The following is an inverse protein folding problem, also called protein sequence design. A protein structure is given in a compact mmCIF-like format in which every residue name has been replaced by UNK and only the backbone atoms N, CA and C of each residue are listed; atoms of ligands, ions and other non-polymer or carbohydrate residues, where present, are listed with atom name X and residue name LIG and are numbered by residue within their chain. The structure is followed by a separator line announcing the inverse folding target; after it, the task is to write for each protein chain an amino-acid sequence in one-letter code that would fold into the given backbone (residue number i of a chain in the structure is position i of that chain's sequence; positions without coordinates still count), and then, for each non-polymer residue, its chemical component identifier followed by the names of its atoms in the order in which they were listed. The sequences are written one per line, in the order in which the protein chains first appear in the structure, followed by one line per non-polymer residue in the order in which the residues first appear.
data_IF_284834558113
#
_entry.id   IF_284834558113
#
_cell.length_a   1.000
_cell.length_b   1.000
_cell.length_c   1.000
_cell.angle_alpha   90.00
_cell.angle_beta   90.00
_cell.angle_gamma   90.00
#
_symmetry.space_group_name_H-M   'P 1'
#
loop_
_entity.id
_entity.type
_entity.pdbx_description
1 polymer ?
#
# COMPACT_ATOMS: atom_id res chain seq x y z
N UNK A 1 32.63 43.81 20.15
CA UNK A 1 33.41 42.46 20.00
C UNK A 1 32.04 41.87 20.20
N UNK A 2 31.48 41.40 18.55
CA UNK A 2 30.68 40.61 18.71
C UNK A 2 30.98 38.94 18.37
N UNK A 3 30.66 38.06 18.62
CA UNK A 3 31.20 36.72 19.18
C UNK A 3 30.63 36.05 18.02
N UNK A 4 30.67 35.59 17.46
CA UNK A 4 30.90 34.83 16.18
C UNK A 4 30.54 33.32 16.31
N UNK A 5 29.61 33.07 17.29
CA UNK A 5 28.58 31.81 17.50
C UNK A 5 28.28 30.74 16.48
N UNK A 6 29.36 30.45 15.87
CA UNK A 6 29.46 29.08 14.43
C UNK A 6 28.51 28.34 15.09
N UNK A 7 26.61 28.71 14.91
CA UNK A 7 25.75 27.43 15.18
C UNK A 7 26.04 26.19 14.78
N UNK A 8 26.42 25.27 14.98
CA UNK A 8 26.52 23.88 15.01
C UNK A 8 25.83 23.30 14.10
N UNK A 9 25.25 23.69 13.26
CA UNK A 9 23.74 23.45 12.04
C UNK A 9 24.46 22.06 11.74
N UNK A 10 23.99 21.23 12.50
CA UNK A 10 23.93 19.21 11.80
C UNK A 10 22.69 19.43 10.15
N UNK A 11 23.59 19.46 9.12
CA UNK A 11 23.12 19.26 7.79
C UNK A 11 23.58 17.35 7.56
N UNK A 12 22.46 17.14 7.65
CA UNK A 12 22.84 15.30 6.65
C UNK A 12 23.66 15.35 5.57
N UNK A 13 24.29 14.90 5.51
CA UNK A 13 25.30 14.68 4.62
C UNK A 13 25.10 14.43 3.50
N UNK A 14 25.34 15.23 2.04
CA UNK A 14 24.67 14.19 0.64
C UNK A 14 25.56 13.06 0.13
N UNK A 15 24.92 11.84 0.25
CA UNK A 15 25.53 10.89 -0.21
C UNK A 15 24.85 10.22 -1.18
N UNK A 16 23.65 10.53 -1.58
CA UNK A 16 23.03 9.74 -2.63
C UNK A 16 21.46 10.46 -2.79
N UNK A 17 20.98 9.79 -3.24
CA UNK A 17 19.41 10.67 -4.18
C UNK A 17 18.71 10.35 -3.14
N UNK A 18 18.55 9.29 -2.20
CA UNK A 18 17.89 9.52 -0.95
C UNK A 18 17.95 10.51 -0.36
N UNK A 19 19.06 10.64 0.20
CA UNK A 19 19.76 11.77 1.18
C UNK A 19 19.86 13.27 0.62
N UNK A 20 19.23 13.36 -1.16
CA UNK A 20 19.44 14.74 -1.86
C UNK A 20 18.43 15.81 -1.77
N UNK A 21 16.97 15.18 -1.07
CA UNK A 21 16.24 15.96 -1.09
C UNK A 21 16.14 16.38 0.50
N UNK A 22 16.27 15.94 1.47
CA UNK A 22 16.66 16.12 2.65
C UNK A 22 17.92 17.29 2.77
N UNK A 23 18.72 16.85 2.03
CA UNK A 23 20.12 18.17 1.71
C UNK A 23 19.73 18.88 1.26
N UNK A 24 19.05 19.53 0.10
CA UNK A 24 18.52 20.10 -0.72
C UNK A 24 18.00 21.31 0.62
N UNK A 25 16.94 20.89 0.89
CA UNK A 25 16.03 21.39 1.81
C UNK A 25 17.10 22.10 2.96
N UNK A 26 17.34 21.81 3.78
CA UNK A 26 18.47 21.91 5.00
C UNK A 26 19.29 23.10 4.36
N UNK A 27 20.01 23.14 3.10
CA UNK A 27 21.04 23.56 2.56
C UNK A 27 20.22 25.06 1.90
N UNK A 28 18.87 25.29 1.57
CA UNK A 28 18.04 25.91 0.82
C UNK A 28 17.64 27.23 2.14
N UNK A 29 17.46 26.32 3.42
CA UNK A 29 17.18 27.23 4.90
C UNK A 29 18.04 27.66 5.70
N UNK A 30 19.13 26.93 5.63
CA UNK A 30 20.47 27.54 5.98
C UNK A 30 20.97 28.54 5.43
N UNK A 31 21.12 28.33 3.90
CA UNK A 31 21.38 29.82 2.68
C UNK A 31 20.49 30.91 3.37
N UNK A 32 19.01 30.79 3.47
CA UNK A 32 18.22 31.66 3.68
C UNK A 32 18.17 32.64 4.89
N UNK A 33 18.92 31.34 5.96
CA UNK A 33 18.65 31.99 7.50
C UNK A 33 19.92 33.08 7.25
N UNK A 34 21.13 32.45 6.68
CA UNK A 34 22.45 33.56 6.72
C UNK A 34 22.52 34.65 5.24
N UNK A 35 21.33 34.94 4.96
CA UNK A 35 21.47 35.62 3.86
C UNK A 35 22.24 35.32 2.31
N UNK A 36 22.48 34.15 2.02
CA UNK A 36 23.56 33.66 1.26
C UNK A 36 22.76 33.27 -0.15
N UNK A 37 21.78 32.73 0.34
CA UNK A 37 20.85 32.04 -1.11
C UNK A 37 20.91 33.05 -2.57
N UNK A 38 20.65 33.77 -2.16
CA UNK A 38 20.73 35.33 -3.28
C UNK A 38 22.20 34.92 -4.29
N UNK A 39 22.99 34.28 -3.81
CA UNK A 39 24.14 33.85 -4.24
C UNK A 39 24.31 32.37 -4.81
N UNK A 40 23.56 31.59 -4.23
CA UNK A 40 23.42 30.34 -4.77
C UNK A 40 22.32 30.28 -5.64
N UNK A 41 21.81 30.90 -5.73
CA UNK A 41 20.17 30.76 -6.58
C UNK A 41 20.53 31.68 -7.60
N UNK A 42 21.46 32.79 -7.73
CA UNK A 42 21.74 33.66 -8.72
C UNK A 42 20.72 34.61 -9.04
N UNK A 43 20.33 35.04 -7.96
CA UNK A 43 19.34 36.23 -8.21
C UNK A 43 20.41 37.17 -7.98
N UNK A 44 21.45 37.10 -7.43
CA UNK A 44 22.69 38.78 -7.31
C UNK A 44 23.65 37.83 -7.83
N UNK A 45 23.83 38.73 -9.42
CA UNK A 45 24.66 38.39 -10.02
C UNK A 45 26.24 39.57 -9.93
N UNK A 46 27.36 38.90 -10.14
CA UNK A 46 28.39 39.51 -9.86
C UNK A 46 28.70 40.70 -10.91
N UNK A 47 27.89 40.43 -12.53
CA UNK A 47 28.16 40.96 -13.36
C UNK A 47 27.35 42.10 -12.82
N UNK A 48 26.38 42.30 -12.35
CA UNK A 48 25.75 43.73 -12.43
C UNK A 48 26.41 45.01 -10.83
N UNK A 49 27.28 44.07 -10.21
CA UNK A 49 28.38 45.04 -9.25
C UNK A 49 29.26 45.81 -10.10
N UNK A 50 29.09 47.42 -9.60
CA UNK A 50 29.92 48.34 -9.92
C UNK A 50 30.99 48.75 -9.65
N UNK A 51 31.49 48.60 -8.50
CA UNK A 51 32.31 49.16 -7.76
C UNK A 51 32.88 47.79 -6.64
N UNK A 52 34.39 48.07 -6.82
CA UNK A 52 35.23 46.73 -6.02
C UNK A 52 34.85 46.11 -4.79
N UNK A 53 34.53 47.49 -3.85
CA UNK A 53 34.37 46.74 -2.39
C UNK A 53 32.79 45.84 -2.44
N UNK A 54 31.94 46.28 -3.40
CA UNK A 54 29.98 45.31 -3.35
C UNK A 54 30.94 44.05 -3.80
N UNK A 55 31.78 43.82 -5.57
CA UNK A 55 32.51 42.59 -5.61
C UNK A 55 33.43 41.37 -4.54
N UNK A 56 34.23 42.86 -3.86
CA UNK A 56 34.88 41.93 -2.34
C UNK A 56 33.57 41.64 -1.40
N UNK A 57 32.51 41.76 -1.14
CA UNK A 57 31.80 41.54 -0.32
C UNK A 57 30.85 40.12 -0.83
N UNK A 58 30.45 40.27 -2.35
CA UNK A 58 29.94 39.50 -2.89
C UNK A 58 31.07 37.78 -2.85
N UNK A 59 32.34 38.54 -3.28
CA UNK A 59 33.33 37.16 -3.27
C UNK A 59 33.28 36.51 -1.62
N UNK A 60 33.14 37.44 -0.57
CA UNK A 60 33.21 36.56 0.57
C UNK A 60 31.89 35.78 0.70
N UNK A 61 30.84 36.59 1.12
CA UNK A 61 29.43 35.76 0.93
C UNK A 61 29.29 34.47 0.21
N UNK A 62 29.58 34.83 -1.39
CA UNK A 62 29.53 33.24 -2.34
C UNK A 62 30.75 32.16 -1.51
N UNK A 63 32.07 32.44 -0.85
CA UNK A 63 33.18 31.82 -0.52
C UNK A 63 32.21 31.13 0.92
N UNK A 64 31.69 31.54 1.57
CA UNK A 64 30.93 31.39 2.40
C UNK A 64 29.88 30.35 2.38
N UNK A 65 29.04 30.43 1.08
CA UNK A 65 28.70 29.33 0.16
C UNK A 65 28.85 28.22 -0.09
N UNK A 66 29.86 28.32 -0.61
CA UNK A 66 30.83 27.41 -1.21
C UNK A 66 31.46 26.29 -0.23
N UNK A 67 32.12 26.94 1.01
CA UNK A 67 32.29 26.35 2.09
C UNK A 67 30.99 25.89 2.94
N UNK A 68 30.29 25.78 2.99
CA UNK A 68 28.74 25.07 3.52
C UNK A 68 28.58 23.87 2.44
N UNK A 69 28.47 24.22 1.42
CA UNK A 69 28.55 23.11 0.35
C UNK A 69 29.26 21.86 0.04
N UNK A 70 30.00 22.79 0.25
CA UNK A 70 32.04 21.69 0.64
C UNK A 70 31.74 20.68 1.28
N UNK A 71 31.49 21.27 2.98
CA UNK A 71 31.19 20.52 4.15
C UNK A 71 30.38 19.78 3.99
N UNK A 72 29.26 19.80 3.49
CA UNK A 72 28.04 19.19 3.70
C UNK A 72 27.86 18.01 3.11
N UNK A 73 28.73 18.03 1.84
CA UNK A 73 28.81 16.86 0.59
C UNK A 73 29.91 15.42 1.07
N UNK A 74 29.56 14.51 -0.21
CA UNK A 74 30.81 13.63 0.38
C UNK A 74 31.40 13.35 -0.69
N UNK A 75 32.70 13.11 -0.38
CA UNK A 75 34.04 12.95 -1.22
C UNK A 75 33.61 12.43 -2.55
N UNK A 76 33.12 11.55 -2.73
CA UNK A 76 32.74 11.29 -3.52
C UNK A 76 31.94 12.34 -4.94
N UNK A 77 30.66 12.63 -4.69
CA UNK A 77 30.33 13.61 -5.04
C UNK A 77 31.05 15.11 -5.29
N UNK A 78 31.64 15.79 -4.48
CA UNK A 78 32.70 16.52 -4.41
C UNK A 78 33.51 16.53 -5.74
N UNK A 79 33.99 14.99 -6.24
CA UNK A 79 34.82 15.49 -7.16
C UNK A 79 33.99 15.64 -8.85
N UNK A 80 32.63 16.15 -8.64
CA UNK A 80 31.82 16.18 -9.83
C UNK A 80 31.76 18.06 -9.52
N UNK A 81 31.81 18.69 -8.02
CA UNK A 81 31.92 20.46 -8.48
C UNK A 81 33.35 20.44 -8.25
N UNK A 82 34.30 19.89 -7.98
CA UNK A 82 36.08 20.62 -7.45
C UNK A 82 35.94 21.65 -8.82
N UNK A 83 35.22 21.82 -10.00
CA UNK A 83 36.20 22.45 -10.63
C UNK A 83 35.07 23.62 -10.44
N UNK A 84 34.34 23.56 -10.14
CA UNK A 84 33.06 24.81 -9.87
C UNK A 84 33.86 25.96 -9.45
N UNK A 85 34.06 27.31 -9.69
CA UNK A 85 34.43 28.65 -8.77
C UNK A 85 33.49 28.96 -8.23
N UNK A 86 31.67 28.91 -8.41
CA UNK A 86 31.12 29.66 -7.51
C UNK A 86 30.10 28.80 -7.41
N UNK A 87 29.80 29.10 -5.74
CA UNK A 87 28.48 28.18 -5.12
C UNK A 87 27.33 28.12 -6.26
N UNK A 88 26.59 29.10 -7.03
CA UNK A 88 25.97 28.88 -7.81
C UNK A 88 26.05 27.33 -9.07
N UNK A 89 26.99 27.42 -9.37
CA UNK A 89 28.10 26.36 -10.55
C UNK A 89 27.84 24.82 -9.61
N UNK A 90 28.01 24.96 -8.53
CA UNK A 90 28.48 24.23 -7.17
C UNK A 90 26.92 23.33 -6.93
N UNK A 91 26.23 24.05 -6.92
CA UNK A 91 25.22 23.81 -6.22
C UNK A 91 23.47 23.28 -7.52
N UNK A 92 23.88 24.01 -8.66
CA UNK A 92 23.51 23.84 -9.80
C UNK A 92 23.60 22.73 -10.39
N UNK A 93 25.37 22.09 -10.36
CA UNK A 93 25.58 20.97 -10.69
C UNK A 93 25.44 19.42 -9.87
N UNK A 94 25.23 19.72 -8.64
CA UNK A 94 24.33 18.60 -7.56
C UNK A 94 23.31 18.72 -7.90
N UNK A 95 22.10 19.00 -8.13
CA UNK A 95 20.85 19.48 -8.28
C UNK A 95 20.39 18.94 -9.63
N UNK A 96 21.12 19.15 -11.25
CA UNK A 96 21.44 18.22 -12.14
C UNK A 96 21.50 16.84 -12.24
N UNK A 97 22.79 16.30 -11.51
CA UNK A 97 23.11 15.35 -11.43
C UNK A 97 21.79 14.45 -10.66
N UNK A 98 20.97 15.09 -9.60
CA UNK A 98 20.64 13.95 -8.74
C UNK A 98 18.80 14.07 -9.13
N UNK A 99 18.39 15.21 -10.19
CA UNK A 99 17.54 15.55 -10.91
C UNK A 99 17.08 14.39 -12.37
N UNK A 100 18.46 14.13 -13.05
CA UNK A 100 18.39 13.17 -14.15
C UNK A 100 18.47 12.17 -13.72
N UNK A 101 19.44 11.67 -12.29
CA UNK A 101 18.83 10.46 -11.81
C UNK A 101 17.74 10.00 -11.64
N UNK A 102 16.71 10.82 -10.98
CA UNK A 102 15.64 10.62 -10.90
C UNK A 102 14.88 10.40 -11.92
N UNK A 103 15.08 11.36 -13.00
CA UNK A 103 14.57 11.00 -14.34
C UNK A 103 14.79 9.51 -14.70
N UNK A 104 16.23 8.78 -14.70
CA UNK A 104 16.82 8.06 -15.15
C UNK A 104 15.52 6.73 -13.85
N UNK A 105 15.47 6.72 -13.45
CA UNK A 105 15.24 6.29 -11.96
C UNK A 105 13.41 5.89 -12.52
N UNK A 106 12.57 7.16 -12.88
CA UNK A 106 11.44 7.39 -13.78
C UNK A 106 11.18 6.24 -14.60
N UNK A 107 12.42 6.53 -16.04
CA UNK A 107 12.26 5.56 -16.97
C UNK A 107 12.54 4.20 -16.65
N UNK A 108 13.52 3.60 -15.66
CA UNK A 108 13.76 2.25 -15.32
C UNK A 108 12.58 1.63 -14.74
N UNK A 109 11.84 2.22 -13.43
CA UNK A 109 10.74 1.95 -13.00
C UNK A 109 9.86 1.59 -13.99
N UNK A 110 8.93 2.81 -14.64
CA UNK A 110 8.34 1.94 -16.08
C UNK A 110 8.58 1.33 -17.06
N UNK A 111 10.10 0.95 -17.53
CA UNK A 111 10.44 0.07 -18.01
C UNK A 111 10.08 -1.25 -17.14
N UNK A 112 10.90 -1.33 -16.09
CA UNK A 112 10.30 -2.47 -15.32
C UNK A 112 8.91 -2.97 -15.41
N UNK A 113 7.80 -1.80 -14.97
CA UNK A 113 6.54 -2.04 -14.68
C UNK A 113 5.90 -2.26 -16.42
N UNK A 114 5.97 -1.84 -17.21
CA UNK A 114 5.26 -2.47 -18.61
C UNK A 114 6.35 -3.64 -19.15
N UNK A 115 7.48 -4.16 -19.38
CA UNK A 115 7.97 -5.26 -18.91
C UNK A 115 7.88 -6.70 -18.23
N UNK A 116 7.16 -6.20 -16.92
CA UNK A 116 6.88 -7.38 -15.82
C UNK A 116 6.19 -8.46 -16.60
N UNK A 117 6.43 -9.10 -15.77
CA UNK A 117 6.00 -10.80 -16.25
C UNK A 117 5.94 -11.44 -15.24
N UNK A 118 5.05 -12.86 -15.08
CA UNK A 118 5.11 -13.67 -13.96
C UNK A 118 6.35 -14.32 -13.87
N UNK A 119 6.92 -14.74 -13.13
CA UNK A 119 8.17 -15.73 -12.98
C UNK A 119 7.21 -17.06 -12.05
N UNK A 120 7.52 -18.00 -13.14
CA UNK A 120 6.90 -19.59 -12.64
C UNK A 120 7.64 -19.53 -11.52
N UNK A 121 6.92 -20.16 -10.49
CA UNK A 121 7.08 -20.70 -8.76
C UNK A 121 6.80 -19.57 -8.18
N UNK A 122 6.59 -18.46 -8.62
CA UNK A 122 6.09 -17.55 -7.22
C UNK A 122 4.90 -17.45 -7.19
N UNK A 123 4.66 -16.81 -5.59
CA UNK A 123 3.23 -16.89 -5.37
C UNK A 123 3.11 -15.50 -5.96
N UNK A 124 1.19 -15.31 -6.01
CA UNK A 124 0.50 -14.27 -6.46
C UNK A 124 0.65 -13.08 -5.65
N UNK A 125 1.15 -13.61 -4.57
CA UNK A 125 0.72 -12.64 -3.12
C UNK A 125 2.30 -11.48 -3.35
N UNK A 126 3.35 -12.28 -3.77
CA UNK A 126 4.85 -11.68 -3.88
C UNK A 126 4.88 -10.85 -5.35
N UNK A 127 3.75 -11.52 -6.42
CA UNK A 127 3.59 -11.05 -8.04
C UNK A 127 3.34 -9.33 -8.01
N UNK A 128 2.39 -9.68 -7.06
CA UNK A 128 1.30 -8.27 -6.73
C UNK A 128 2.21 -7.36 -6.46
N UNK A 129 3.06 -7.65 -4.75
CA UNK A 129 3.45 -6.90 -4.30
C UNK A 129 4.82 -6.53 -4.95
N UNK A 130 5.60 -7.02 -5.71
CA UNK A 130 6.23 -6.42 -6.58
C UNK A 130 5.64 -5.36 -7.65
N UNK A 131 4.70 -5.35 -7.92
CA UNK A 131 3.98 -4.32 -8.81
C UNK A 131 3.53 -3.11 -8.02
N UNK A 132 3.01 -3.25 -7.03
CA UNK A 132 2.69 -2.20 -5.89
C UNK A 132 3.47 -1.25 -5.76
N UNK A 133 4.87 -1.80 -5.41
CA UNK A 133 5.91 -1.80 -4.98
C UNK A 133 6.78 -0.65 -6.05
N UNK A 134 6.20 -0.80 -7.69
CA UNK A 134 7.14 -0.32 -8.46
C UNK A 134 5.92 0.53 -8.23
N UNK A 135 4.44 0.99 -8.28
CA UNK A 135 3.68 1.83 -8.40
C UNK A 135 4.14 2.88 -7.63
N UNK A 136 4.20 2.48 -6.12
CA UNK A 136 4.59 2.94 -5.50
C UNK A 136 5.35 4.26 -5.46
N UNK A 137 6.83 3.49 -5.94
CA UNK A 137 8.64 4.47 -6.12
C UNK A 137 7.55 4.91 -7.09
N UNK A 138 7.26 4.79 -8.67
CA UNK A 138 6.65 5.90 -9.37
C UNK A 138 6.04 7.00 -8.98
N UNK A 139 5.13 7.04 -7.93
CA UNK A 139 4.10 7.59 -6.82
C UNK A 139 5.24 8.61 -6.09
N UNK A 140 6.10 8.39 -5.55
CA UNK A 140 7.33 8.76 -4.89
C UNK A 140 7.71 9.89 -6.05
N UNK A 141 8.14 9.44 -6.72
CA UNK A 141 8.81 10.05 -7.66
C UNK A 141 7.98 10.96 -8.81
N UNK A 142 6.62 11.21 -8.30
CA UNK A 142 5.79 12.38 -8.29
C UNK A 142 5.11 11.80 -10.12
N UNK A 143 5.18 11.12 -10.25
CA UNK A 143 4.95 9.90 -11.47
C UNK A 143 3.96 8.80 -11.46
N UNK A 144 2.71 9.15 -11.06
CA UNK A 144 1.83 8.01 -10.50
C UNK A 144 1.43 7.28 -11.51
N UNK A 145 1.30 5.70 -11.89
CA UNK A 145 0.76 5.36 -12.12
C UNK A 145 -0.99 4.88 -11.98
N UNK A 146 -2.00 5.10 -12.80
CA UNK A 146 -3.16 5.02 -13.01
C UNK A 146 -3.82 3.34 -12.58
N UNK A 147 -4.95 3.52 -11.84
CA UNK A 147 -5.41 2.28 -10.73
C UNK A 147 -5.30 1.37 -11.89
N UNK A 148 -6.25 1.56 -13.34
CA UNK A 148 -7.01 0.94 -14.05
C UNK A 148 -5.94 0.06 -14.75
N UNK A 149 -4.76 1.14 -14.78
CA UNK A 149 -3.29 0.38 -15.85
C UNK A 149 -2.64 -0.27 -14.25
N UNK A 150 -2.73 -0.05 -13.56
CA UNK A 150 -2.46 -1.23 -12.78
C UNK A 150 -3.02 -2.39 -12.52
N UNK A 151 -4.54 -2.65 -12.10
CA UNK A 151 -5.08 -3.70 -12.48
C UNK A 151 -5.20 -4.31 -13.60
N UNK A 152 -4.70 -3.50 -14.92
CA UNK A 152 -4.76 -3.98 -16.17
C UNK A 152 -3.64 -4.84 -15.88
N UNK A 153 -2.40 -4.49 -15.72
CA UNK A 153 -0.99 -5.02 -15.63
C UNK A 153 -0.79 -6.17 -14.52
N UNK A 154 -1.90 -6.07 -13.63
CA UNK A 154 -1.82 -7.47 -12.88
C UNK A 154 -2.77 -8.49 -13.60
N UNK A 155 -3.27 -8.03 -13.89
CA UNK A 155 -4.61 -8.80 -14.58
C UNK A 155 -4.24 -9.66 -16.09
N UNK A 156 -2.88 -9.20 -17.19
CA UNK A 156 -2.84 -9.55 -17.91
C UNK A 156 -1.13 -10.02 -17.85
N UNK A 157 -0.63 -10.17 -16.53
CA UNK A 157 0.43 -11.35 -15.78
C UNK A 157 -0.04 -12.34 -14.78
N UNK A 158 -0.70 -12.13 -15.28
CA UNK A 158 -1.28 -13.47 -13.84
C UNK A 158 -1.23 -15.06 -15.64
N UNK A 159 -0.44 -15.92 -14.04
CA UNK A 159 -0.02 -17.39 -14.93
C UNK A 159 -1.61 -18.08 -15.38
N UNK A 160 -2.16 -18.67 -16.49
CA UNK A 160 -2.94 -19.52 -17.22
C UNK A 160 -4.18 -20.01 -16.05
N UNK A 161 -3.36 -20.51 -14.81
CA UNK A 161 -4.06 -21.16 -14.14
C UNK A 161 -5.14 -20.43 -13.44
N UNK A 162 -5.04 -18.89 -13.38
CA UNK A 162 -5.92 -17.89 -13.35
C UNK A 162 -6.99 -17.56 -14.41
N UNK A 163 -7.11 -18.31 -15.03
CA UNK A 163 -7.88 -17.58 -16.16
C UNK A 163 -9.75 -17.92 -16.01
N UNK A 164 -9.76 -18.68 -15.09
CA UNK A 164 -11.70 -18.78 -14.10
C UNK A 164 -11.70 -17.18 -13.16
N UNK A 165 -10.54 -16.93 -12.98
CA UNK A 165 -10.87 -15.30 -12.15
C UNK A 165 -10.61 -14.17 -12.93
N UNK A 166 -10.36 -14.15 -14.17
CA UNK A 166 -10.15 -12.94 -14.91
C UNK A 166 -11.95 -13.30 -15.74
N UNK A 167 -12.23 -13.77 -16.39
CA UNK A 167 -13.69 -13.69 -16.32
C UNK A 167 -14.58 -13.44 -15.57
N UNK A 168 -14.37 -13.61 -13.99
CA UNK A 168 -15.03 -13.62 -12.54
C UNK A 168 -14.66 -11.99 -12.61
N UNK A 169 -13.56 -11.23 -12.84
CA UNK A 169 -12.85 -10.12 -12.55
C UNK A 169 -14.03 -8.77 -13.91
N UNK A 170 -13.77 -9.22 -14.30
CA UNK A 170 -14.85 -8.73 -15.94
C UNK A 170 -15.66 -8.62 -15.59
N UNK A 171 -16.73 -9.30 -15.04
CA UNK A 171 -18.17 -9.23 -14.78
C UNK A 171 -18.58 -8.50 -13.61
N UNK A 172 -17.14 -8.20 -12.93
CA UNK A 172 -17.01 -7.21 -11.79
C UNK A 172 -17.92 -5.86 -11.79
N UNK A 173 -18.76 -5.26 -10.49
CA UNK A 173 -19.45 -3.84 -11.05
C UNK A 173 -18.45 -2.54 -10.96
N UNK A 174 -18.45 -1.92 -12.06
CA UNK A 174 -17.52 -0.44 -12.19
C UNK A 174 -16.86 0.00 -11.19
N UNK A 175 -17.86 -0.06 -9.76
CA UNK A 175 -17.33 0.79 -8.46
C UNK A 175 -16.72 -0.33 -7.43
N UNK A 176 -16.61 -1.24 -7.80
CA UNK A 176 -15.98 -2.52 -7.25
C UNK A 176 -14.76 -3.00 -7.69
N UNK A 177 -14.20 -2.17 -8.79
CA UNK A 177 -12.99 -2.67 -9.82
C UNK A 177 -12.18 -1.41 -8.82
N UNK A 178 -11.45 -2.30 -8.24
CA UNK A 178 -10.66 -1.00 -7.62
C UNK A 178 -8.99 -2.20 -7.16
N UNK A 179 -8.10 -1.67 -7.09
CA UNK A 179 -6.67 -2.81 -6.86
C UNK A 179 -7.08 -2.99 -5.20
N UNK A 180 -7.22 -2.62 -4.35
CA UNK A 180 -7.82 -3.29 -3.26
C UNK A 180 -8.17 -4.61 -3.27
N UNK A 181 -9.76 -4.64 -4.15
CA UNK A 181 -11.17 -5.70 -4.00
C UNK A 181 -9.84 -6.74 -4.72
N UNK A 182 -9.63 -6.60 -6.13
CA UNK A 182 -8.57 -6.76 -7.20
C UNK A 182 -7.64 -8.05 -6.51
N UNK A 183 -6.24 -7.30 -5.27
CA UNK A 183 -5.44 -8.09 -4.53
C UNK A 183 -6.49 -9.30 -3.50
N UNK A 184 -7.54 -8.52 -3.05
CA UNK A 184 -7.73 -9.32 -2.05
C UNK A 184 -8.79 -10.26 -2.68
N UNK A 185 -9.09 -10.44 -3.88
CA UNK A 185 -10.01 -11.65 -4.26
C UNK A 185 -8.90 -12.42 -5.38
N UNK A 186 -8.12 -12.45 -5.60
CA UNK A 186 -6.53 -13.32 -6.10
C UNK A 186 -6.09 -13.65 -4.62
N UNK A 187 -5.81 -13.43 -3.89
CA UNK A 187 -5.23 -13.53 -2.26
C UNK A 187 -6.25 -14.90 -2.48
N UNK A 188 -7.62 -14.41 -1.71
CA UNK A 188 -8.24 -15.21 -1.76
C UNK A 188 -8.66 -16.52 -2.39
N UNK A 189 -7.91 -16.33 -4.00
CA UNK A 189 -7.92 -17.44 -4.88
C UNK A 189 -6.82 -18.53 -5.22
N UNK A 190 -5.92 -17.88 -4.52
CA UNK A 190 -4.23 -18.02 -4.42
C UNK A 190 -4.39 -19.44 -2.88
N UNK A 191 -4.97 -18.98 -2.36
CA UNK A 191 -5.03 -19.44 -0.66
C UNK A 191 -6.51 -21.15 -0.90
N UNK A 192 -7.24 -21.02 -1.88
CA UNK A 192 -8.12 -22.16 -2.73
C UNK A 192 -7.19 -23.09 -3.42
N UNK A 193 -6.53 -22.24 -4.11
CA UNK A 193 -5.54 -22.77 -5.20
C UNK A 193 -4.15 -24.15 -4.67
N UNK A 194 -3.89 -23.07 -3.27
CA UNK A 194 -3.09 -24.37 -2.57
C UNK A 194 -3.45 -25.09 -1.48
N UNK A 195 -4.81 -25.43 -1.37
CA UNK A 195 -5.06 -26.01 -0.24
C UNK A 195 -4.95 -27.66 -1.13
N UNK A 196 -4.20 -28.99 -0.41
CA UNK A 196 -3.93 -30.01 -1.76
C UNK A 196 -5.71 -30.50 -1.90
N UNK A 197 -5.72 -30.63 -3.40
CA UNK A 197 -6.54 -31.56 -3.66
C UNK A 197 -7.11 -32.99 -2.40
N UNK A 198 -7.69 -33.13 -1.43
CA UNK A 198 -7.72 -34.08 -0.70
C UNK A 198 -9.21 -34.98 -1.82
N UNK A 199 -8.71 -36.19 -2.54
CA UNK A 199 -9.35 -36.58 -3.49
C UNK A 199 -10.58 -37.08 -3.42
N UNK A 200 -11.66 -35.97 -2.26
CA UNK A 200 -13.04 -35.77 -2.21
C UNK A 200 -13.73 -35.06 -3.65
N UNK A 201 -13.55 -35.10 -4.69
CA UNK A 201 -14.36 -34.74 -5.82
C UNK A 201 -15.73 -33.90 -4.96
N UNK A 202 -15.76 -32.98 -4.82
CA UNK A 202 -16.88 -31.74 -5.12
C UNK A 202 -17.67 -32.33 -6.21
N UNK A 203 -18.08 -33.44 -7.16
CA UNK A 203 -19.24 -33.54 -7.33
C UNK A 203 -20.71 -32.99 -6.83
N UNK A 204 -20.76 -32.00 -7.38
CA UNK A 204 -22.39 -31.41 -7.50
C UNK A 204 -22.74 -31.67 -5.73
N UNK A 205 -22.75 -31.37 -4.92
CA UNK A 205 -23.54 -31.43 -3.61
C UNK A 205 -24.56 -30.63 -3.80
N UNK A 206 -25.85 -30.31 -4.91
CA UNK A 206 -27.26 -30.45 -4.55
C UNK A 206 -27.32 -31.36 -2.98
N UNK A 207 -27.57 -30.39 -2.10
CA UNK A 207 -27.66 -30.99 -0.81
C UNK A 207 -28.86 -31.48 -0.83
N UNK A 208 -28.63 -32.95 -1.02
CA UNK A 208 -29.41 -33.87 -1.60
C UNK A 208 -30.50 -33.63 0.25
N UNK A 209 -31.76 -33.65 0.27
CA UNK A 209 -32.29 -33.64 1.13
C UNK A 209 -32.38 -34.66 2.11
N UNK A 210 -31.68 -35.15 2.89
CA UNK A 210 -32.04 -36.39 3.93
C UNK A 210 -33.43 -36.02 4.25
N UNK A 211 -33.99 -37.50 4.54
CA UNK A 211 -35.19 -37.32 5.38
C UNK A 211 -34.59 -37.55 6.72
N UNK A 212 -34.98 -36.74 7.75
CA UNK A 212 -34.69 -36.91 8.93
C UNK A 212 -35.25 -37.73 9.98
N UNK A 213 -36.34 -38.37 9.25
CA UNK A 213 -36.75 -39.32 9.72
C UNK A 213 -36.16 -41.06 9.86
N UNK A 214 -36.34 -41.14 8.22
CA UNK A 214 -35.54 -42.58 7.68
C UNK A 214 -33.73 -42.60 7.44
N UNK A 215 -33.12 -41.23 7.26
CA UNK A 215 -32.01 -41.21 6.75
C UNK A 215 -31.73 -41.60 5.60
N UNK A 216 -32.60 -42.00 4.81
CA UNK A 216 -32.60 -42.31 3.36
C UNK A 216 -32.56 -40.70 2.43
N UNK A 217 -31.89 -40.56 1.23
CA UNK A 217 -31.99 -39.26 0.72
C UNK A 217 -33.00 -39.83 -0.62
N UNK A 218 -33.57 -38.74 -1.10
CA UNK A 218 -34.39 -38.53 -2.40
C UNK A 218 -35.79 -38.05 -1.79
N UNK A 219 -36.40 -37.87 -0.54
CA UNK A 219 -37.51 -36.65 -0.66
C UNK A 219 -36.98 -36.38 1.19
N UNK A 220 -37.98 -35.44 1.36
CA UNK A 220 -37.82 -34.83 3.11
C UNK A 220 -38.75 -34.95 3.91
N UNK A 221 -38.57 -34.98 5.04
CA UNK A 221 -39.29 -35.75 6.40
C UNK A 221 -40.94 -35.88 5.84
N UNK A 222 -41.33 -34.35 5.42
CA UNK A 222 -43.03 -34.32 5.12
C UNK A 222 -43.66 -35.34 4.37
N UNK A 223 -43.11 -35.97 3.37
CA UNK A 223 -43.39 -36.58 2.55
C UNK A 223 -42.76 -38.14 2.47
N UNK A 224 -42.46 -38.84 3.69
CA UNK A 224 -41.98 -39.97 4.16
C UNK A 224 -43.04 -40.53 4.42
N UNK A 225 -42.93 -41.68 3.64
CA UNK A 225 -43.90 -42.82 3.53
C UNK A 225 -43.83 -44.24 4.82
N UNK A 226 -42.72 -43.83 5.48
CA UNK A 226 -42.42 -44.92 6.84
C UNK A 226 -43.37 -44.61 8.04
N UNK A 227 -43.73 -45.49 8.67
CA UNK A 227 -44.37 -45.49 10.03
C UNK A 227 -43.62 -46.31 10.69
N UNK A 228 -42.41 -45.61 11.21
CA UNK A 228 -41.50 -45.97 12.28
C UNK A 228 -41.67 -45.04 13.63
N UNK A 229 -42.33 -45.18 14.80
CA UNK A 229 -42.66 -44.34 15.93
C UNK A 229 -41.24 -44.10 16.40
N UNK A 230 -41.17 -42.49 16.41
CA UNK A 230 -39.96 -41.92 17.23
C UNK A 230 -40.06 -42.37 18.57
N UNK A 231 -39.12 -42.90 18.82
CA UNK A 231 -38.45 -43.09 20.44
C UNK A 231 -38.16 -41.88 20.87
N UNK A 232 -38.52 -41.17 21.17
CA UNK A 232 -38.55 -39.74 22.33
C UNK A 232 -37.14 -39.99 23.39
N UNK A 233 -36.21 -38.74 22.61
CA UNK A 233 -35.22 -38.67 23.53
C UNK A 233 -35.87 -37.72 24.83
N UNK A 234 -36.57 -38.93 25.99
CA UNK A 234 -36.88 -37.87 26.81
C UNK A 234 -36.76 -39.09 27.85
N UNK A 235 -35.49 -39.01 28.37
CA UNK A 235 -35.26 -39.63 29.58
C UNK A 235 -34.04 -39.30 30.45
N UNK A 236 -34.97 -37.89 30.52
CA UNK A 236 -34.49 -37.41 31.95
C UNK A 236 -35.19 -36.58 32.98
N UNK A 237 -35.15 -36.55 34.34
CA UNK A 237 -36.20 -36.90 35.27
C UNK A 237 -36.67 -34.98 34.79
N UNK A 238 -37.84 -34.42 34.85
CA UNK A 238 -38.36 -33.32 34.38
C UNK A 238 -38.10 -31.67 35.47
N UNK A 239 -37.70 -32.29 36.59
CA UNK A 239 -36.88 -31.50 37.06
C UNK A 239 -35.85 -30.60 37.29
N UNK A 240 -35.05 -31.42 36.12
CA UNK A 240 -33.56 -30.97 35.57
C UNK A 240 -33.56 -30.04 34.68
N UNK A 241 -34.69 -29.79 33.65
CA UNK A 241 -34.34 -29.35 32.70
C UNK A 241 -34.15 -27.44 32.86
N UNK A 242 -33.26 -27.13 32.11
CA UNK A 242 -32.51 -26.02 32.64
C UNK A 242 -33.55 -25.13 31.53
N UNK A 243 -34.39 -24.24 31.34
CA UNK A 243 -35.01 -23.17 30.38
C UNK A 243 -33.66 -22.82 29.55
N UNK A 244 -33.80 -22.84 28.02
CA UNK A 244 -32.93 -22.88 27.31
C UNK A 244 -32.79 -21.13 26.96
N UNK A 245 -33.87 -20.36 27.56
CA UNK A 245 -33.54 -18.65 27.74
C UNK A 245 -32.92 -17.84 28.94
N UNK A 246 -32.88 -18.91 30.36
CA UNK A 246 -32.67 -18.18 31.22
C UNK A 246 -31.34 -19.20 31.72
N UNK A 247 -31.48 -20.19 32.06
CA UNK A 247 -30.61 -21.21 32.58
C UNK A 247 -31.37 -21.97 34.10
N UNK A 248 -32.21 -21.38 34.15
CA UNK A 248 -32.77 -21.58 35.12
C UNK A 248 -33.86 -23.09 35.61
N UNK A 249 -33.84 -24.30 35.88
CA UNK A 249 -34.35 -25.63 35.88
C UNK A 249 -35.82 -25.16 36.38
N UNK A 250 -36.72 -26.16 35.82
CA UNK A 250 -38.38 -26.05 36.24
C UNK A 250 -39.40 -25.41 35.34
N UNK A 251 -38.76 -24.60 34.14
CA UNK A 251 -39.94 -24.28 32.79
C UNK A 251 -39.05 -24.06 31.83
N UNK A 252 -39.78 -24.55 30.56
CA UNK A 252 -39.33 -24.13 29.66
C UNK A 252 -39.27 -22.57 28.78
N UNK A 253 -38.36 -22.61 27.66
CA UNK A 253 -38.19 -21.52 27.48
C UNK A 253 -39.76 -20.58 27.18
N UNK A 254 -40.31 -20.89 26.68
CA UNK A 254 -42.31 -20.58 26.42
C UNK A 254 -42.75 -20.05 27.32
N UNK A 255 -42.28 -20.48 28.92
CA UNK A 255 -42.74 -20.36 29.67
C UNK A 255 -42.15 -18.95 31.06
N UNK A 256 -41.29 -18.64 30.28
CA UNK A 256 -40.15 -17.74 31.00
C UNK A 256 -40.51 -16.68 31.25
N UNK A 257 -40.69 -16.41 32.55
CA UNK A 257 -40.96 -14.64 33.01
C UNK A 257 -40.09 -13.96 32.44
N UNK A 258 -38.64 -13.94 32.29
CA UNK A 258 -37.89 -12.78 32.11
C UNK A 258 -37.95 -12.74 30.14
N UNK A 259 -39.00 -11.74 29.65
CA UNK A 259 -38.49 -11.45 27.98
C UNK A 259 -38.23 -9.91 28.18
N UNK A 260 -37.15 -9.49 27.20
CA UNK A 260 -36.82 -8.64 26.96
C UNK A 260 -36.51 -8.94 25.15
N UNK A 261 -36.54 -8.09 24.30
CA UNK A 261 -36.76 -8.24 22.89
C UNK A 261 -35.48 -7.59 22.33
N UNK A 262 -34.94 -8.01 21.49
CA UNK A 262 -33.86 -7.10 20.92
C UNK A 262 -34.31 -7.41 19.55
N UNK A 263 -34.76 -6.24 18.85
CA UNK A 263 -35.40 -5.93 17.64
C UNK A 263 -33.92 -5.75 16.84
N UNK A 264 -34.06 -6.80 15.81
CA UNK A 264 -33.02 -6.76 14.75
C UNK A 264 -33.71 -5.86 13.46
N UNK A 265 -33.51 -4.77 13.20
CA UNK A 265 -33.79 -3.34 12.16
C UNK A 265 -33.44 -4.03 10.59
N UNK A 266 -33.89 -4.88 10.19
CA UNK A 266 -34.09 -4.83 8.39
C UNK A 266 -34.80 -3.92 7.95
N UNK A 267 -34.99 -2.99 7.63
CA UNK A 267 -35.48 -2.43 5.93
C UNK A 267 -36.44 -3.12 5.79
N UNK A 268 -37.43 -1.40 4.97
CA UNK A 268 -38.30 -1.60 4.26
C UNK A 268 -39.16 -0.64 4.42
N UNK A 269 -39.76 0.44 3.14
CA UNK A 269 -39.26 0.64 2.11
C UNK A 269 -40.20 2.00 1.81
N UNK A 270 -40.46 2.91 0.29
CA UNK A 270 -41.13 3.86 0.00
C UNK A 270 -41.39 4.82 0.85
N UNK A 271 -41.43 5.99 0.44
CA UNK A 271 -41.18 7.05 -0.23
C UNK A 271 -40.10 7.71 -0.93
#
# INVERSE_FOLDING_TARGET
MSTNTEENVQIEKLVDAESFQLWKFQIQILFKAHGLWEFVNGDNLLTTLKNDNEKAEWHKKDAKAQKTIVTSVDKKLLMHIINCEKSKEMYDKLCKIFERDNEDEKCNLLQQFFNFKYEKGTNISTHISQLESIAHRLKTLKQPIDDNMLMSKIMTTLPEQYKHFATAWDSTQKNEKTVINLTSRLLTEEMRSNTPETEESVAFRSSGKFCFKCKKSGHISKYCKTEKKYENYSTGKPEERKCFKCGIAGHLARSCSKSQPKQCSRRKEMF
#
